data_IF_138278691876
#
_entry.id   IF_138278691876
#
_cell.length_a   1.000
_cell.length_b   1.000
_cell.length_c   1.000
_cell.angle_alpha   90.00
_cell.angle_beta   90.00
_cell.angle_gamma   90.00
#
_symmetry.space_group_name_H-M   'P 1'
#
loop_
_entity.id
_entity.type
_entity.pdbx_description
1 polymer ?
#
# COMPACT_ATOMS: atom_id res chain seq x y z
N UNK A 1 10.70 31.84 20.51
CA UNK A 1 10.59 31.10 19.69
C UNK A 1 9.47 29.47 20.09
N UNK A 2 8.70 29.84 19.14
CA UNK A 2 7.91 27.97 19.18
C UNK A 2 8.07 27.30 19.13
N UNK A 3 8.40 26.23 19.85
CA UNK A 3 8.93 24.40 20.02
C UNK A 3 8.00 24.12 18.92
N UNK A 4 8.02 24.16 17.51
CA UNK A 4 7.70 22.71 16.44
C UNK A 4 7.40 21.42 17.60
N UNK A 5 6.59 21.10 18.42
CA UNK A 5 6.27 19.93 18.99
C UNK A 5 6.11 18.90 18.33
N UNK A 6 6.79 18.11 17.20
CA UNK A 6 5.95 17.21 16.56
C UNK A 6 4.93 15.83 16.83
N UNK A 7 4.40 15.97 16.45
CA UNK A 7 3.36 14.64 17.55
C UNK A 7 3.59 13.78 16.30
N UNK A 8 3.92 12.24 16.93
CA UNK A 8 3.52 11.16 15.95
C UNK A 8 2.32 11.16 15.00
N UNK A 9 0.87 11.05 15.40
CA UNK A 9 0.27 11.44 15.23
C UNK A 9 -0.08 11.87 13.10
N UNK A 10 1.02 13.02 13.51
CA UNK A 10 1.28 13.75 12.30
C UNK A 10 2.02 12.95 11.16
N UNK A 11 2.57 11.23 11.27
CA UNK A 11 2.94 10.72 11.00
C UNK A 11 1.78 9.43 10.28
N UNK A 12 0.29 9.67 10.71
CA UNK A 12 -0.95 8.56 10.18
C UNK A 12 -1.25 8.89 8.79
N UNK A 13 -0.98 7.70 8.35
CA UNK A 13 -1.52 7.85 6.43
C UNK A 13 -2.02 6.69 6.08
N UNK A 14 -3.20 6.42 5.41
CA UNK A 14 -3.90 5.51 5.72
C UNK A 14 -3.63 4.97 3.93
N UNK A 15 -3.25 5.78 3.34
CA UNK A 15 -2.64 5.34 2.01
C UNK A 15 -2.35 4.01 1.75
N UNK A 16 -1.55 3.53 2.35
CA UNK A 16 -0.45 2.34 2.46
C UNK A 16 0.09 1.60 3.52
N UNK A 17 0.01 0.16 3.55
CA UNK A 17 0.03 -0.67 4.75
C UNK A 17 1.47 -1.31 5.17
N UNK A 18 1.78 -1.44 3.63
CA UNK A 18 3.32 -1.56 3.78
C UNK A 18 4.16 -1.01 2.29
N UNK A 19 5.49 -1.19 2.65
CA UNK A 19 6.03 -0.43 1.76
C UNK A 19 7.16 -1.58 0.80
N UNK A 20 6.39 -1.63 -0.24
CA UNK A 20 7.23 -2.60 -1.04
C UNK A 20 7.81 -2.65 -2.37
N UNK A 21 7.03 -1.95 -2.96
CA UNK A 21 7.04 -1.63 -4.64
C UNK A 21 6.85 0.02 -4.62
N UNK A 22 7.53 0.30 -5.97
CA UNK A 22 7.47 2.38 -5.81
C UNK A 22 5.53 2.20 -6.55
N UNK A 23 5.86 1.06 -7.41
CA UNK A 23 4.23 1.15 -8.25
C UNK A 23 2.99 1.10 -7.64
N UNK A 24 3.29 0.74 -6.00
CA UNK A 24 2.07 0.57 -5.09
C UNK A 24 2.13 2.54 -5.11
N UNK A 25 2.85 3.41 -5.19
CA UNK A 25 2.54 4.64 -5.11
C UNK A 25 1.48 5.09 -5.57
N UNK A 26 0.93 6.22 -5.26
CA UNK A 26 0.19 7.25 -5.84
C UNK A 26 0.99 8.23 -5.80
N UNK A 27 0.72 9.83 -6.87
CA UNK A 27 1.48 11.01 -6.23
C UNK A 27 1.21 11.27 -5.22
N UNK A 28 0.01 11.44 -4.51
CA UNK A 28 0.00 11.96 -3.29
C UNK A 28 0.98 11.56 -1.99
N UNK A 29 0.85 9.86 -1.86
CA UNK A 29 2.17 9.20 -1.11
C UNK A 29 3.30 9.88 -1.64
N UNK A 30 3.48 9.86 -2.58
CA UNK A 30 4.93 10.39 -2.56
C UNK A 30 5.10 11.53 -2.10
N UNK A 31 4.56 12.82 -2.33
CA UNK A 31 4.78 14.11 -1.75
C UNK A 31 4.17 14.00 -0.53
N UNK A 32 3.69 12.93 0.23
CA UNK A 32 3.67 12.71 1.74
C UNK A 32 4.80 12.87 2.45
N UNK A 33 5.62 11.45 1.58
CA UNK A 33 6.55 11.07 2.26
C UNK A 33 7.87 12.18 1.65
N UNK A 34 8.41 12.90 0.90
CA UNK A 34 8.92 13.68 0.88
C UNK A 34 8.61 15.13 1.60
N UNK A 35 7.24 15.78 1.92
CA UNK A 35 6.92 16.96 2.99
C UNK A 35 7.33 16.61 4.06
N UNK A 36 7.21 15.04 4.77
CA UNK A 36 7.42 14.10 6.10
C UNK A 36 9.00 14.46 6.40
N UNK A 37 9.65 14.00 5.20
CA UNK A 37 11.19 13.84 5.22
C UNK A 37 11.93 15.35 5.52
N UNK A 38 11.28 16.23 4.80
CA UNK A 38 11.53 17.59 4.99
C UNK A 38 11.04 18.58 6.40
N UNK A 39 10.49 17.36 6.83
CA UNK A 39 9.54 18.30 8.25
C UNK A 39 10.71 17.67 9.36
N UNK A 40 11.14 16.38 9.03
CA UNK A 40 12.17 15.70 9.69
C UNK A 40 13.49 16.13 9.67
N UNK A 41 14.22 16.65 8.63
CA UNK A 41 15.29 16.74 8.20
C UNK A 41 15.93 18.23 9.36
N UNK A 42 14.89 19.24 9.04
CA UNK A 42 14.68 20.58 10.14
C UNK A 42 15.14 20.58 11.34
N UNK A 43 13.97 19.44 12.10
CA UNK A 43 14.18 18.87 13.80
C UNK A 43 15.59 18.39 14.08
N UNK A 44 16.28 18.91 15.39
CA UNK A 44 17.28 18.43 16.09
C UNK A 44 16.78 17.78 16.24
N UNK A 45 17.97 16.39 16.24
CA UNK A 45 18.17 14.73 17.25
C UNK A 45 17.34 14.85 18.29
N UNK A 46 17.94 15.34 19.50
CA UNK A 46 17.71 15.09 20.35
C UNK A 46 15.93 15.23 20.65
N UNK A 47 15.01 16.50 19.87
CA UNK A 47 14.07 16.61 19.87
C UNK A 47 12.80 15.15 19.19
N UNK A 48 13.62 14.32 18.87
CA UNK A 48 12.97 13.33 17.78
C UNK A 48 13.52 11.87 18.61
N UNK A 49 14.39 11.92 19.61
CA UNK A 49 14.76 10.63 20.16
C UNK A 49 13.50 9.63 20.96
N UNK A 50 12.42 10.20 21.14
CA UNK A 50 11.63 9.49 22.15
C UNK A 50 10.15 9.39 21.09
N UNK A 51 10.39 9.84 20.34
CA UNK A 51 9.14 9.50 19.28
C UNK A 51 8.89 8.14 18.60
N UNK A 52 9.71 7.27 18.52
CA UNK A 52 9.67 5.73 18.81
C UNK A 52 10.15 4.87 19.92
N UNK A 53 10.00 5.88 20.82
CA UNK A 53 10.72 4.89 22.32
C UNK A 53 9.49 3.74 22.47
N UNK A 54 10.54 2.55 23.07
CA UNK A 54 9.33 0.89 23.29
C UNK A 54 9.30 0.39 21.91
N UNK A 55 9.68 0.51 20.19
CA UNK A 55 9.38 -0.16 19.07
C UNK A 55 10.75 -0.72 19.41
N UNK A 56 10.18 -1.25 18.15
CA UNK A 56 11.40 -2.68 17.87
C UNK A 56 11.19 -2.72 16.47
N UNK A 57 12.74 -2.23 15.40
CA UNK A 57 12.79 -2.56 14.32
C UNK A 57 13.27 -3.61 13.99
N UNK A 58 13.02 -4.66 13.12
CA UNK A 58 13.85 -6.02 12.38
C UNK A 58 14.19 -5.03 11.41
N UNK A 59 15.79 -5.67 11.29
CA UNK A 59 16.86 -5.77 10.26
C UNK A 59 17.15 -6.58 9.69
N UNK A 60 16.71 -7.09 8.82
CA UNK A 60 16.71 -8.59 8.21
C UNK A 60 17.12 -8.30 6.96
N UNK A 61 18.58 -8.58 6.74
CA UNK A 61 18.95 -8.41 5.71
C UNK A 61 19.99 -9.51 4.83
N UNK A 62 18.99 -10.49 4.11
CA UNK A 62 19.56 -11.77 3.74
C UNK A 62 20.64 -11.92 2.72
N UNK A 63 21.06 -10.42 2.23
CA UNK A 63 21.69 -9.87 1.02
C UNK A 63 23.43 -8.71 1.69
N UNK A 64 24.53 -8.93 2.12
CA UNK A 64 24.99 -7.64 2.16
C UNK A 64 24.69 -6.52 2.09
N UNK A 65 24.51 -5.45 2.96
CA UNK A 65 24.34 -4.44 1.97
C UNK A 65 24.42 -2.99 3.60
N UNK A 66 25.83 -2.25 4.41
CA UNK A 66 26.16 -1.59 4.91
C UNK A 66 25.70 -0.29 4.81
N UNK A 67 25.62 0.47 3.91
CA UNK A 67 24.91 1.81 3.82
C UNK A 67 23.14 1.67 3.61
N UNK A 68 22.77 0.99 3.44
CA UNK A 68 21.21 0.87 3.88
C UNK A 68 20.91 0.40 5.13
N UNK A 69 21.72 -0.62 5.36
CA UNK A 69 21.41 -1.51 6.91
C UNK A 69 21.72 -0.52 8.12
N UNK A 70 22.95 0.58 8.16
CA UNK A 70 23.59 1.59 9.14
C UNK A 70 22.75 2.98 9.00
N UNK A 71 21.82 3.33 7.80
CA UNK A 71 21.25 4.23 7.49
C UNK A 71 19.52 4.33 8.06
N UNK A 72 19.20 3.15 7.56
CA UNK A 72 17.73 2.28 8.86
C UNK A 72 18.08 2.61 10.21
N UNK A 73 19.32 1.73 10.79
CA UNK A 73 19.43 1.53 12.36
C UNK A 73 19.95 2.92 12.77
N UNK A 74 20.33 4.27 12.25
CA UNK A 74 20.86 5.22 12.36
C UNK A 74 19.27 5.79 12.25
N UNK A 75 18.40 6.14 11.74
CA UNK A 75 16.91 6.53 11.61
C UNK A 75 16.08 5.81 12.86
N UNK A 76 16.13 4.72 13.25
CA UNK A 76 15.65 4.04 14.33
C UNK A 76 16.31 4.61 15.38
N UNK A 77 17.62 4.71 15.98
CA UNK A 77 18.24 5.25 17.21
C UNK A 77 18.05 6.66 17.23
N UNK A 78 18.13 7.29 16.07
CA UNK A 78 17.98 8.70 16.13
C UNK A 78 16.43 9.32 16.71
N UNK A 79 15.49 8.46 16.45
CA UNK A 79 14.42 7.83 17.16
C UNK A 79 13.74 7.61 18.20
N UNK A 80 14.52 7.23 18.86
CA UNK A 80 14.56 6.22 20.45
C UNK A 80 14.17 4.59 19.83
N UNK A 81 14.10 4.30 18.61
CA UNK A 81 13.44 2.53 18.79
C UNK A 81 14.71 2.02 19.25
N UNK A 82 13.91 0.86 19.47
CA UNK A 82 15.51 -0.63 19.92
C UNK A 82 15.52 -1.00 18.28
N UNK A 83 17.06 -2.00 17.75
CA UNK A 83 16.97 -2.70 16.25
C UNK A 83 17.39 -4.01 16.69
N UNK A 84 16.80 -4.75 16.19
CA UNK A 84 17.34 -5.84 15.90
C UNK A 84 17.69 -6.80 14.92
N UNK A 85 18.35 -8.12 14.38
CA UNK A 85 18.45 -8.61 12.96
C UNK A 85 19.55 -8.96 12.50
N UNK A 86 19.92 -9.12 11.29
CA UNK A 86 21.12 -9.88 11.11
C UNK A 86 21.76 -9.13 9.64
N UNK A 87 22.84 -9.28 9.37
CA UNK A 87 23.82 -8.46 7.99
C UNK A 87 23.96 -9.27 6.97
N UNK A 88 23.47 -11.04 7.26
CA UNK A 88 23.95 -11.97 6.03
C UNK A 88 22.69 -13.03 6.74
N UNK A 89 22.17 -14.18 5.67
CA UNK A 89 21.56 -15.31 6.18
C UNK A 89 22.65 -16.30 6.74
N UNK A 90 23.88 -16.13 6.69
CA UNK A 90 25.05 -16.58 7.68
C UNK A 90 24.78 -17.03 9.09
N UNK A 91 24.97 -17.85 9.75
CA UNK A 91 24.73 -18.33 10.93
C UNK A 91 23.44 -17.95 11.45
N UNK A 92 22.23 -17.95 10.63
CA UNK A 92 20.65 -18.12 10.96
C UNK A 92 20.16 -19.10 10.54
N UNK A 93 18.67 -19.55 11.46
CA UNK A 93 18.17 -20.73 11.34
C UNK A 93 17.95 -21.55 9.78
N UNK A 94 18.09 -19.77 8.69
CA UNK A 94 17.81 -19.96 7.62
C UNK A 94 18.93 -20.71 6.93
N UNK A 95 19.97 -21.16 7.60
CA UNK A 95 21.21 -21.97 7.10
C UNK A 95 20.55 -23.60 7.38
N UNK A 96 19.83 -23.98 8.62
CA UNK A 96 19.22 -24.73 8.80
C UNK A 96 18.11 -25.39 8.07
N UNK A 97 17.44 -24.40 7.09
CA UNK A 97 16.20 -24.58 6.33
C UNK A 97 15.38 -24.29 6.91
N UNK A 98 15.27 -23.21 7.68
CA UNK A 98 14.18 -22.15 7.73
C UNK A 98 13.51 -21.27 6.85
N UNK A 99 12.12 -21.97 6.65
CA UNK A 99 11.43 -20.50 5.28
C UNK A 99 11.19 -19.68 5.59
N UNK A 100 11.59 -18.77 4.78
CA UNK A 100 11.23 -16.99 4.66
C UNK A 100 9.73 -16.85 5.26
N UNK A 101 8.94 -17.61 5.14
CA UNK A 101 7.26 -17.74 5.69
C UNK A 101 7.64 -17.79 7.11
N UNK A 102 8.92 -19.09 8.02
CA UNK A 102 8.93 -18.94 9.21
C UNK A 102 9.57 -17.86 9.86
N UNK A 103 10.70 -17.66 9.27
CA UNK A 103 11.61 -16.12 9.63
C UNK A 103 10.43 -15.32 9.95
N UNK A 104 9.67 -14.99 9.03
CA UNK A 104 9.34 -13.68 9.02
C UNK A 104 8.06 -13.90 9.80
N UNK A 105 7.20 -15.00 10.16
CA UNK A 105 6.31 -15.28 11.46
C UNK A 105 7.22 -15.40 12.96
N UNK A 106 8.05 -15.55 13.21
CA UNK A 106 8.77 -15.39 14.05
C UNK A 106 8.83 -14.14 14.56
N UNK A 107 9.82 -13.51 13.14
CA UNK A 107 10.54 -12.09 13.70
C UNK A 107 9.05 -10.92 13.88
N UNK A 108 8.01 -11.22 13.69
CA UNK A 108 6.45 -10.62 13.67
C UNK A 108 6.29 -10.69 15.00
N UNK A 109 6.63 -11.72 16.09
CA UNK A 109 6.43 -11.61 17.41
C UNK A 109 7.11 -10.97 18.23
N UNK A 110 8.22 -10.49 18.02
CA UNK A 110 9.26 -9.92 18.48
C UNK A 110 9.15 -8.31 18.03
N UNK A 111 9.23 -8.01 17.04
CA UNK A 111 9.28 -6.64 16.44
C UNK A 111 8.04 -5.61 15.98
N UNK A 112 8.10 -4.61 15.71
CA UNK A 112 6.82 -3.81 15.78
C UNK A 112 6.86 -3.59 14.28
N UNK A 113 8.11 -3.49 13.81
CA UNK A 113 8.75 -2.86 11.74
C UNK A 113 9.21 -3.85 11.59
N UNK A 114 9.09 -4.61 10.34
CA UNK A 114 10.23 -5.37 9.60
C UNK A 114 10.56 -4.78 8.45
N UNK A 115 12.11 -4.06 8.28
CA UNK A 115 12.86 -4.04 7.52
C UNK A 115 13.25 -5.29 6.75
N UNK A 116 13.24 -5.39 5.12
CA UNK A 116 14.00 -6.68 4.75
C UNK A 116 14.72 -6.26 3.59
N UNK A 117 15.89 -7.16 3.38
CA UNK A 117 16.44 -6.82 1.83
C UNK A 117 17.07 -8.48 1.53
N UNK A 118 16.68 -8.92 0.41
CA UNK A 118 16.85 -10.08 -0.44
C UNK A 118 17.23 -10.26 -1.17
N UNK A 119 18.03 -11.36 -1.86
CA UNK A 119 18.21 -11.53 -3.70
C UNK A 119 17.31 -12.06 -4.28
N UNK A 120 16.24 -12.67 -3.55
CA UNK A 120 15.10 -13.10 -4.40
C UNK A 120 13.80 -12.22 -4.29
N UNK A 121 14.02 -11.96 -5.55
CA UNK A 121 12.41 -11.10 -6.22
C UNK A 121 11.60 -11.19 -5.91
N UNK A 122 10.27 -10.37 -5.37
CA UNK A 122 9.09 -11.04 -4.56
C UNK A 122 8.92 -11.02 -3.76
N UNK A 123 10.10 -11.04 -2.32
CA UNK A 123 10.21 -11.82 -1.23
C UNK A 123 9.65 -10.61 -0.33
N UNK A 124 9.93 -8.99 -0.23
CA UNK A 124 9.31 -8.61 0.11
C UNK A 124 7.52 -8.41 0.15
N UNK A 125 7.36 -8.67 -1.15
CA UNK A 125 6.00 -8.94 -1.68
C UNK A 125 5.32 -9.62 -1.06
N UNK A 126 5.83 -11.05 -0.63
CA UNK A 126 5.72 -12.49 -0.21
C UNK A 126 5.62 -11.71 1.69
N UNK A 127 6.66 -12.03 2.42
CA UNK A 127 6.67 -11.13 3.57
C UNK A 127 5.38 -10.44 3.95
N UNK A 128 4.75 -9.19 2.90
CA UNK A 128 4.06 -8.40 3.05
C UNK A 128 2.14 -8.89 3.63
N UNK A 129 2.49 -9.90 2.22
CA UNK A 129 1.21 -10.86 2.47
C UNK A 129 0.87 -11.69 3.82
N UNK A 130 1.66 -12.20 4.39
CA UNK A 130 2.06 -13.24 5.16
C UNK A 130 2.16 -12.20 6.52
N UNK A 131 2.73 -10.90 6.58
CA UNK A 131 2.92 -10.72 8.11
C UNK A 131 2.02 -9.41 8.16
N UNK A 132 1.75 -9.73 10.27
CA UNK A 132 0.54 -8.60 10.89
C UNK A 132 1.06 -7.04 10.98
N UNK A 133 2.44 -7.47 10.60
CA UNK A 133 3.63 -6.04 11.32
C UNK A 133 3.47 -5.08 9.68
N UNK A 134 4.09 -3.88 9.04
CA UNK A 134 4.63 -3.23 8.32
C UNK A 134 5.70 -3.63 7.91
N UNK A 135 5.75 -3.99 6.35
CA UNK A 135 6.70 -4.87 5.78
C UNK A 135 7.59 -3.08 5.22
N UNK A 136 8.80 -3.18 5.36
CA UNK A 136 9.84 -2.10 4.31
C UNK A 136 10.84 -3.14 3.27
N UNK A 137 10.22 -3.26 2.22
CA UNK A 137 11.29 -3.15 1.29
C UNK A 137 12.30 -2.57 1.28
N UNK A 138 13.69 -3.20 1.74
CA UNK A 138 15.41 -2.33 1.54
C UNK A 138 15.47 -2.82 0.11
N UNK A 139 15.12 -3.54 -0.48
CA UNK A 139 15.68 -4.29 -2.02
C UNK A 139 15.67 -5.46 -1.87
N UNK A 140 15.22 -6.24 -3.14
CA UNK A 140 14.28 -7.48 -3.66
C UNK A 140 15.28 -7.91 -4.97
N UNK A 141 16.14 -8.57 -4.98
CA UNK A 141 16.87 -8.85 -5.95
C UNK A 141 17.16 -7.67 -6.84
N UNK A 142 17.00 -8.04 -8.32
CA UNK A 142 16.81 -6.72 -9.10
C UNK A 142 15.94 -6.16 -9.57
N UNK A 143 14.21 -5.87 -8.68
CA UNK A 143 12.87 -5.79 -8.88
C UNK A 143 13.10 -4.12 -8.30
N UNK A 144 12.98 -4.16 -6.96
CA UNK A 144 12.40 -2.97 -6.16
C UNK A 144 13.53 -2.36 -5.75
N UNK A 145 13.44 -1.00 -5.18
CA UNK A 145 14.30 -0.76 -4.22
C UNK A 145 13.52 0.71 -3.69
N UNK A 146 12.09 1.25 -3.05
CA UNK A 146 11.19 1.89 -3.23
C UNK A 146 12.12 3.16 -2.33
N UNK A 147 12.49 2.56 -0.93
CA UNK A 147 12.74 3.39 -0.02
C UNK A 147 14.63 4.55 -0.25
N UNK A 148 14.80 3.92 -1.63
CA UNK A 148 16.22 4.58 -2.33
C UNK A 148 15.54 5.72 -3.32
N UNK A 149 14.57 5.16 -3.93
CA UNK A 149 13.47 6.09 -4.64
C UNK A 149 13.40 7.32 -3.89
N UNK A 150 12.61 6.89 -2.84
CA UNK A 150 11.63 7.69 -2.01
C UNK A 150 13.04 9.37 -1.69
N UNK A 151 14.28 8.91 -1.38
CA UNK A 151 15.42 9.37 -0.65
C UNK A 151 16.11 10.10 -1.87
N UNK A 152 15.72 9.67 -3.11
CA UNK A 152 16.52 10.45 -4.45
C UNK A 152 15.50 11.59 -4.65
N UNK A 153 14.39 11.14 -5.23
CA UNK A 153 13.27 11.89 -5.26
C UNK A 153 13.60 13.12 -3.91
N UNK A 154 13.54 13.03 -2.31
CA UNK A 154 13.90 14.07 -1.56
C UNK A 154 15.28 14.78 -1.83
N UNK A 155 16.34 14.19 -2.24
CA UNK A 155 17.33 15.36 -2.51
C UNK A 155 16.56 15.55 -4.06
N UNK A 156 16.51 15.62 -5.22
CA UNK A 156 16.20 16.68 -5.91
C UNK A 156 14.93 17.63 -5.69
N UNK A 157 14.18 17.08 -4.79
CA UNK A 157 13.13 18.07 -4.12
C UNK A 157 13.93 19.11 -2.96
N UNK A 158 14.52 18.74 -2.53
CA UNK A 158 15.51 19.60 -1.35
C UNK A 158 16.79 20.06 -2.54
N UNK A 159 17.57 20.22 -3.31
CA UNK A 159 18.80 21.05 -4.42
C UNK A 159 17.84 21.70 -5.56
N UNK A 160 16.36 21.42 -5.69
CA UNK A 160 15.86 22.32 -6.62
C UNK A 160 14.75 23.04 -6.46
N UNK A 161 13.96 22.70 -5.04
CA UNK A 161 12.85 23.29 -4.37
C UNK A 161 11.62 22.27 -4.75
N UNK A 162 11.74 21.78 -5.98
CA UNK A 162 10.58 20.98 -6.64
C UNK A 162 11.45 19.88 -7.68
N UNK A 163 10.71 19.12 -8.19
CA UNK A 163 10.82 17.90 -9.18
C UNK A 163 9.69 18.24 -10.26
N UNK A 164 9.00 19.08 -10.66
CA UNK A 164 8.55 19.29 -11.98
C UNK A 164 9.09 20.33 -12.93
N UNK A 165 9.11 19.98 -13.77
CA UNK A 165 10.12 20.69 -15.33
C UNK A 165 11.71 20.53 -15.31
N UNK A 166 11.98 19.19 -14.46
CA UNK A 166 13.48 18.45 -14.83
C UNK A 166 14.07 18.63 -15.65
N UNK A 167 14.74 18.63 -16.51
CA UNK A 167 15.53 17.58 -17.50
C UNK A 167 16.59 16.76 -16.50
N UNK A 168 16.29 15.64 -16.18
CA UNK A 168 17.05 14.93 -15.76
C UNK A 168 17.61 13.55 -16.58
N UNK A 169 18.90 13.82 -16.53
CA UNK A 169 19.38 12.17 -17.43
C UNK A 169 19.84 10.67 -16.46
N UNK A 170 19.49 9.95 -16.77
CA UNK A 170 19.87 8.29 -16.16
C UNK A 170 20.67 8.01 -16.77
N UNK A 171 22.30 7.66 -16.25
CA UNK A 171 23.21 7.32 -17.27
C UNK A 171 23.63 5.69 -16.71
N UNK A 172 24.27 5.21 -16.99
CA UNK A 172 25.27 3.60 -16.92
C UNK A 172 24.36 2.76 -17.56
N UNK A 173 24.25 1.35 -16.21
CA UNK A 173 23.29 0.03 -16.49
C UNK A 173 22.05 0.92 -16.39
N UNK A 174 21.47 0.63 -17.20
CA UNK A 174 19.68 1.18 -17.23
C UNK A 174 19.05 -0.12 -17.08
N UNK A 175 19.77 -1.34 -17.82
CA UNK A 175 18.95 -2.62 -18.05
C UNK A 175 18.87 -3.36 -16.82
N UNK A 176 19.31 -3.24 -16.02
CA UNK A 176 19.52 -3.95 -14.63
C UNK A 176 19.39 -3.08 -13.57
N UNK A 177 19.55 -1.74 -12.92
CA UNK A 177 19.79 -0.89 -12.35
C UNK A 177 18.58 -0.59 -11.78
N UNK A 178 18.11 -1.50 -10.50
CA UNK A 178 16.52 -1.72 -10.01
C UNK A 178 16.58 -0.10 -9.28
N UNK A 179 17.43 1.02 -8.51
CA UNK A 179 17.52 1.92 -8.56
C UNK A 179 16.97 2.86 -9.67
N UNK A 180 17.45 2.69 -10.82
CA UNK A 180 17.01 3.35 -11.89
C UNK A 180 16.07 2.78 -12.71
N UNK A 181 15.16 2.01 -12.41
CA UNK A 181 14.00 1.49 -12.16
C UNK A 181 12.91 2.11 -11.70
N UNK A 182 13.11 2.01 -10.50
CA UNK A 182 12.48 2.34 -9.55
C UNK A 182 12.39 3.98 -9.45
N UNK A 183 13.40 4.97 -9.64
CA UNK A 183 13.11 6.26 -9.97
C UNK A 183 13.01 6.78 -11.37
N UNK A 184 12.68 5.89 -12.08
CA UNK A 184 12.54 6.35 -13.38
C UNK A 184 10.71 6.05 -13.44
N UNK A 185 10.19 4.98 -12.90
CA UNK A 185 8.65 5.02 -12.61
C UNK A 185 8.19 5.65 -11.44
N UNK A 186 8.97 6.43 -11.05
CA UNK A 186 8.24 7.37 -9.82
C UNK A 186 8.43 8.76 -9.93
N UNK A 187 8.97 8.83 -11.26
CA UNK A 187 9.60 10.49 -11.93
C UNK A 187 8.63 10.25 -12.64
N UNK A 188 7.69 9.14 -13.50
CA UNK A 188 6.57 9.64 -14.04
C UNK A 188 5.04 9.97 -13.34
N UNK A 189 5.23 10.55 -12.42
CA UNK A 189 4.07 11.11 -11.37
C UNK A 189 4.32 13.02 -11.37
N UNK A 190 5.54 13.06 -11.88
CA UNK A 190 6.19 14.16 -12.12
C UNK A 190 6.50 14.79 -13.37
N UNK A 191 5.77 16.02 -13.96
CA UNK A 191 5.98 16.63 -15.05
C UNK A 191 7.81 16.94 -15.06
N UNK A 192 8.59 15.90 -15.55
CA UNK A 192 9.89 16.48 -16.07
C UNK A 192 10.25 15.58 -17.30
N UNK A 193 11.35 15.76 -18.15
CA UNK A 193 11.65 14.85 -19.35
C UNK A 193 13.05 13.79 -19.10
N UNK A 194 12.86 13.01 -19.17
CA UNK A 194 13.89 11.98 -18.61
C UNK A 194 15.01 11.62 -20.13
N UNK A 195 16.21 11.54 -19.97
CA UNK A 195 16.97 11.18 -21.12
C UNK A 195 17.78 10.10 -20.35
N UNK A 196 17.52 8.74 -21.35
CA UNK A 196 18.35 7.80 -20.96
C UNK A 196 19.45 7.13 -21.49
N UNK A 197 21.02 7.48 -21.39
CA UNK A 197 22.12 7.34 -21.63
C UNK A 197 22.68 6.35 -21.32
N UNK A 198 22.83 5.28 -22.07
CA UNK A 198 23.31 3.66 -21.73
C UNK A 198 23.81 3.30 -22.98
N UNK A 199 24.74 2.06 -23.03
CA UNK A 199 25.41 1.08 -24.22
C UNK A 199 23.88 0.76 -24.55
N UNK A 200 23.88 0.42 -25.67
CA UNK A 200 23.06 -0.49 -26.52
C UNK A 200 22.28 -1.71 -25.83
N UNK A 201 23.69 -2.46 -25.62
CA UNK A 201 23.60 -3.41 -24.54
C UNK A 201 22.22 -3.49 -22.95
N UNK A 202 22.81 -2.12 -22.69
CA UNK A 202 22.00 -2.21 -21.24
C UNK A 202 21.06 -1.10 -21.47
N UNK A 203 20.89 -0.64 -22.67
CA UNK A 203 19.11 0.18 -22.65
C UNK A 203 18.20 -0.06 -21.76
N UNK A 204 17.48 1.10 -21.04
CA UNK A 204 16.09 0.86 -20.21
C UNK A 204 14.91 -0.68 -20.90
N UNK A 205 14.69 -1.16 -20.02
CA UNK A 205 13.82 -2.12 -20.36
C UNK A 205 12.34 -1.28 -21.31
N UNK A 206 12.02 -2.07 -22.04
CA UNK A 206 10.65 -1.19 -23.07
C UNK A 206 9.66 -1.25 -22.13
N UNK A 207 8.99 -1.89 -21.38
CA UNK A 207 8.02 -2.33 -20.73
C UNK A 207 8.31 -0.37 -19.54
N UNK A 208 8.88 -0.30 -18.99
CA UNK A 208 9.67 0.85 -18.27
C UNK A 208 9.56 2.15 -19.29
N UNK A 209 9.85 2.10 -20.41
CA UNK A 209 10.16 3.39 -21.42
C UNK A 209 8.32 3.73 -22.06
N UNK A 210 7.78 2.35 -21.92
CA UNK A 210 6.24 2.47 -22.55
C UNK A 210 5.22 3.41 -21.43
N UNK A 211 5.77 2.47 -20.32
CA UNK A 211 5.03 3.43 -18.63
C UNK A 211 5.07 4.77 -18.84
N UNK A 212 6.49 5.24 -18.57
CA UNK A 212 6.56 6.78 -18.31
C UNK A 212 6.61 7.45 -19.52
N UNK A 213 6.77 7.25 -20.94
CA UNK A 213 6.36 7.60 -22.17
C UNK A 213 4.84 8.23 -22.43
N UNK A 214 4.02 7.48 -21.21
CA UNK A 214 2.67 7.69 -21.39
C UNK A 214 2.31 9.20 -20.90
N UNK A 215 3.20 9.23 -20.10
CA UNK A 215 3.07 10.87 -18.93
C UNK A 215 3.95 11.64 -19.14
N UNK A 216 5.37 11.59 -19.38
CA UNK A 216 6.69 11.88 -19.21
C UNK A 216 7.43 11.84 -20.83
N UNK A 217 7.88 13.22 -21.34
CA UNK A 217 9.08 12.65 -22.44
C UNK A 217 10.06 11.86 -22.24
N UNK A 218 10.79 11.09 -22.76
CA UNK A 218 11.46 9.98 -22.31
C UNK A 218 12.23 10.57 -24.15
N UNK A 219 13.72 10.62 -23.54
CA UNK A 219 14.98 10.32 -25.12
C UNK A 219 16.08 9.66 -25.05
N UNK A 220 15.92 8.73 -25.94
CA UNK A 220 17.40 7.91 -26.28
C UNK A 220 18.82 8.43 -26.13
N UNK A 221 19.83 8.35 -25.80
CA UNK A 221 20.94 9.20 -26.39
C UNK A 221 21.82 7.98 -26.25
N UNK A 222 22.99 7.64 -26.96
CA UNK A 222 24.52 7.25 -26.50
C UNK A 222 25.43 7.65 -26.58
N UNK A 223 25.59 9.53 -25.87
CA UNK A 223 26.57 10.23 -25.78
C UNK A 223 25.86 11.38 -24.85
N UNK A 224 26.55 11.85 -23.30
CA UNK A 224 25.74 12.65 -22.57
C UNK A 224 26.16 13.82 -23.02
N UNK A 225 27.35 14.09 -24.02
CA UNK A 225 27.94 15.07 -24.28
C UNK A 225 27.28 16.14 -25.08
N UNK A 226 26.10 15.47 -25.93
CA UNK A 226 25.29 15.75 -26.78
C UNK A 226 23.75 16.98 -26.46
N UNK A 227 23.66 16.99 -24.90
CA UNK A 227 22.79 17.20 -24.04
C UNK A 227 23.21 17.53 -22.40
N UNK A 228 24.46 17.66 -22.21
CA UNK A 228 24.48 18.03 -21.08
C UNK A 228 24.43 19.31 -20.60
N UNK A 229 24.56 20.29 -21.85
CA UNK A 229 24.40 21.66 -21.56
C UNK A 229 23.05 22.45 -20.88
N UNK A 230 21.46 20.84 -21.26
CA UNK A 230 20.30 21.31 -21.01
C UNK A 230 19.50 20.71 -19.58
N UNK A 231 20.45 19.81 -19.14
CA UNK A 231 20.71 19.33 -18.06
C UNK A 231 20.78 19.71 -16.53
N UNK A 232 19.53 19.32 -15.78
CA UNK A 232 19.54 19.73 -14.65
C UNK A 232 20.35 18.80 -13.61
N UNK A 233 19.76 17.46 -13.76
CA UNK A 233 20.06 16.23 -13.26
C UNK A 233 21.23 15.37 -13.79
N UNK A 234 22.34 14.77 -13.57
CA UNK A 234 22.95 13.74 -13.89
C UNK A 234 22.41 12.45 -12.92
N UNK A 235 21.44 11.47 -13.01
CA UNK A 235 21.96 10.20 -11.90
C UNK A 235 22.46 9.03 -12.48
N UNK A 236 23.94 8.85 -12.58
CA UNK A 236 24.33 7.97 -13.09
C UNK A 236 24.72 6.30 -11.95
N UNK A 237 24.72 5.63 -12.73
CA UNK A 237 24.70 4.16 -11.87
C UNK A 237 25.93 3.79 -12.78
N UNK A 238 26.40 2.32 -11.61
CA UNK A 238 27.65 1.80 -11.53
C UNK A 238 27.31 0.43 -12.94
N UNK A 239 28.05 0.45 -13.47
CA UNK A 239 28.43 -0.21 -14.80
C UNK A 239 28.49 -2.17 -14.05
N UNK A 240 27.87 -2.78 -13.52
CA UNK A 240 27.73 -4.12 -13.17
C UNK A 240 28.67 -5.24 -14.46
N UNK A 241 30.04 -5.22 -13.85
CA UNK A 241 31.05 -6.41 -14.65
C UNK A 241 30.31 -7.59 -14.57
N UNK A 242 29.74 -7.86 -13.73
CA UNK A 242 28.92 -9.26 -13.51
C UNK A 242 28.01 -9.52 -14.28
N UNK A 243 27.67 -8.91 -14.82
CA UNK A 243 26.37 -8.46 -15.56
C UNK A 243 26.69 -8.80 -17.27
N UNK A 244 27.95 -8.90 -17.15
CA UNK A 244 28.20 -9.09 -18.63
C UNK A 244 28.68 -10.48 -18.83
N UNK A 245 27.76 -11.22 -20.18
CA UNK A 245 28.37 -12.40 -20.29
C UNK A 245 29.92 -12.29 -20.98
N UNK A 246 29.95 -11.08 -21.70
CA UNK A 246 31.49 -11.47 -22.65
C UNK A 246 31.92 -10.12 -21.18
N UNK A 247 33.49 -10.81 -20.82
CA UNK A 247 34.56 -9.39 -20.32
C UNK A 247 35.19 -8.40 -21.03
N UNK A 248 35.37 -8.96 -22.80
CA UNK A 248 35.39 -7.97 -23.73
C UNK A 248 34.50 -6.57 -24.03
N UNK A 249 33.16 -7.39 -23.95
CA UNK A 249 31.93 -5.80 -23.97
C UNK A 249 31.80 -5.02 -22.71
N UNK A 250 32.22 -5.74 -21.56
CA UNK A 250 32.64 -4.93 -20.26
C UNK A 250 33.80 -3.77 -20.93
N UNK A 251 34.93 -3.91 -20.95
CA UNK A 251 35.79 -3.40 -21.42
C UNK A 251 35.88 -2.12 -22.49
N UNK A 252 35.40 -2.82 -23.26
CA UNK A 252 34.62 -1.79 -24.54
C UNK A 252 33.79 -0.43 -23.96
N UNK A 253 33.47 -0.97 -23.09
CA UNK A 253 32.05 0.31 -22.52
C UNK A 253 32.69 0.88 -21.04
N UNK A 254 33.17 0.59 -20.44
CA UNK A 254 33.40 1.08 -19.32
C UNK A 254 34.15 2.38 -19.15
N UNK A 255 34.40 2.44 -19.68
CA UNK A 255 35.44 4.16 -20.24
C UNK A 255 34.25 5.31 -20.72
N UNK A 256 33.42 4.64 -21.30
CA UNK A 256 32.52 5.65 -22.50
C UNK A 256 31.43 6.21 -21.83
N UNK A 257 30.96 5.96 -20.46
CA UNK A 257 30.78 6.54 -19.67
C UNK A 257 30.57 6.59 -18.29
N UNK A 258 31.98 7.29 -17.93
CA UNK A 258 32.72 7.74 -17.01
C UNK A 258 32.12 9.27 -16.63
N UNK A 259 31.69 9.81 -15.89
CA UNK A 259 31.75 11.40 -15.39
C UNK A 259 33.20 11.69 -15.09
N UNK A 260 33.46 12.61 -15.74
CA UNK A 260 34.38 13.39 -15.18
C UNK A 260 34.43 15.05 -14.84
N UNK A 261 35.33 15.54 -14.07
CA UNK A 261 35.05 16.86 -13.29
C UNK A 261 35.14 17.99 -14.83
N UNK A 262 36.05 17.62 -15.47
CA UNK A 262 36.02 17.71 -17.34
C UNK A 262 34.81 18.47 -17.92
N UNK A 263 33.90 17.40 -17.87
CA UNK A 263 32.74 17.24 -18.59
C UNK A 263 31.54 17.88 -17.86
N UNK A 264 31.57 17.92 -16.63
CA UNK A 264 30.70 18.74 -15.84
C UNK A 264 30.68 20.01 -16.29
N UNK A 265 32.25 20.63 -16.91
CA UNK A 265 32.04 22.48 -16.69
C UNK A 265 31.16 22.43 -18.32
N UNK A 266 30.51 21.78 -19.32
CA UNK A 266 29.87 22.04 -19.96
C UNK A 266 28.36 22.20 -19.88
N UNK A 267 28.03 21.34 -19.00
CA UNK A 267 26.18 21.56 -18.17
C UNK A 267 26.37 22.95 -17.58
N UNK A 268 24.92 23.41 -17.37
CA UNK A 268 24.25 24.47 -16.61
C UNK A 268 25.47 24.47 -14.95
N UNK A 269 25.26 25.68 -14.94
CA UNK A 269 25.97 26.29 -13.33
C UNK A 269 25.07 25.62 -11.98
N UNK A 270 23.69 25.19 -12.43
CA UNK A 270 23.06 24.34 -10.92
C UNK A 270 23.06 22.83 -11.13
N UNK A 271 23.78 22.16 -12.37
CA UNK A 271 23.67 21.05 -12.53
C UNK A 271 24.22 20.33 -11.09
N UNK A 272 23.55 19.00 -10.79
CA UNK A 272 23.65 18.62 -9.77
C UNK A 272 24.02 16.69 -10.44
N UNK A 273 25.01 16.33 -9.67
CA UNK A 273 25.09 14.46 -9.98
C UNK A 273 25.01 14.37 -8.86
N UNK A 274 24.17 13.02 -8.88
CA UNK A 274 23.58 12.00 -8.52
C UNK A 274 24.16 10.59 -8.58
N UNK A 275 24.02 9.59 -7.47
CA UNK A 275 24.51 8.47 -7.91
C UNK A 275 24.51 7.55 -6.50
N UNK A 276 23.78 6.35 -6.90
CA UNK A 276 23.31 5.71 -5.62
C UNK A 276 24.07 4.92 -4.84
N UNK A 277 26.01 4.89 -5.31
CA UNK A 277 26.96 4.29 -4.33
C UNK A 277 26.74 2.65 -4.14
N UNK A 278 27.65 2.51 -4.36
CA UNK A 278 28.78 2.68 -4.46
C UNK A 278 29.50 3.31 -5.82
N UNK A 279 30.62 4.12 -5.97
CA UNK A 279 31.66 4.28 -7.05
C UNK A 279 32.37 3.19 -7.47
N UNK A 280 32.73 3.09 -8.27
CA UNK A 280 33.93 2.27 -9.04
C UNK A 280 34.92 2.73 -10.08
N UNK A 281 34.34 3.21 -11.22
CA UNK A 281 34.72 3.67 -12.30
C UNK A 281 34.01 4.74 -13.22
N UNK A 282 32.65 4.49 -12.71
CA UNK A 282 32.07 5.62 -13.39
C UNK A 282 32.07 6.85 -12.92
N UNK A 283 32.27 7.17 -11.89
CA UNK A 283 32.31 8.68 -11.88
C UNK A 283 34.04 9.31 -11.25
N UNK A 284 34.70 9.81 -11.64
CA UNK A 284 35.70 10.51 -10.94
C UNK A 284 35.76 11.12 -9.75
N UNK A 285 37.08 10.92 -8.99
CA UNK A 285 37.19 11.31 -7.85
C UNK A 285 37.31 12.53 -7.32
N UNK A 286 37.28 13.56 -8.27
CA UNK A 286 37.38 15.08 -8.84
C UNK A 286 36.32 15.71 -8.41
N UNK A 287 35.35 14.84 -8.89
CA UNK A 287 33.97 15.46 -8.51
C UNK A 287 33.58 15.76 -7.25
N UNK A 288 34.01 15.40 -6.45
CA UNK A 288 33.48 15.34 -4.96
C UNK A 288 34.24 17.04 -4.70
N UNK A 289 34.82 17.48 -5.21
CA UNK A 289 35.54 19.06 -5.13
C UNK A 289 34.69 19.90 -5.67
N UNK A 290 33.71 19.36 -6.69
CA UNK A 290 33.48 20.44 -7.14
C UNK A 290 31.71 20.53 -6.61
N UNK A 291 31.34 21.80 -7.30
CA UNK A 291 29.83 22.58 -6.96
C UNK A 291 28.32 21.44 -7.17
N UNK A 292 28.67 20.64 -8.46
CA UNK A 292 28.09 19.39 -9.20
C UNK A 292 28.06 18.25 -8.21
N UNK A 293 28.92 17.81 -7.10
CA UNK A 293 28.59 16.47 -6.87
C UNK A 293 27.51 16.82 -5.60
N UNK A 294 26.29 15.62 -5.49
CA UNK A 294 25.19 15.78 -4.68
C UNK A 294 24.95 14.38 -4.15
N UNK A 295 26.09 12.99 -4.77
CA UNK A 295 26.04 11.86 -3.94
C UNK A 295 25.99 11.54 -2.50
N UNK A 296 27.23 12.64 -2.05
CA UNK A 296 27.12 12.31 -0.30
C UNK A 296 25.95 13.14 0.49
N UNK A 297 25.03 14.45 0.03
CA UNK A 297 24.37 14.68 0.52
C UNK A 297 22.75 13.91 0.08
N UNK A 298 22.61 13.10 -0.45
CA UNK A 298 22.00 12.47 -1.02
C UNK A 298 21.87 10.87 0.15
N UNK A 299 23.53 10.52 0.26
CA UNK A 299 22.96 9.62 1.02
C UNK A 299 22.93 9.56 2.76
N UNK A 300 23.35 10.87 3.03
CA UNK A 300 22.63 12.16 3.89
C UNK A 300 21.49 12.47 4.43
N UNK A 301 20.57 12.21 3.38
CA UNK A 301 19.20 12.82 2.85
C UNK A 301 18.24 10.92 3.14
N UNK A 302 19.05 10.02 3.03
CA UNK A 302 18.49 8.39 3.58
C UNK A 302 18.03 8.40 4.80
N UNK A 303 18.48 9.27 5.63
CA UNK A 303 17.98 9.22 7.43
C UNK A 303 17.22 9.49 7.29
N UNK A 304 16.78 11.28 7.13
CA UNK A 304 15.30 11.64 7.45
C UNK A 304 14.18 11.29 6.98
N UNK A 305 14.21 10.60 5.97
CA UNK A 305 13.68 10.11 4.77
C UNK A 305 12.92 8.62 5.33
N UNK A 306 13.90 7.56 5.78
CA UNK A 306 14.10 6.15 7.03
C UNK A 306 13.21 6.81 8.08
N UNK A 307 13.74 7.61 8.97
CA UNK A 307 12.95 8.33 10.23
C UNK A 307 11.26 8.27 9.44
N UNK A 308 10.91 9.36 8.40
CA UNK A 308 9.40 9.40 7.79
C UNK A 308 8.91 8.10 7.67
N UNK A 309 9.35 6.96 6.93
CA UNK A 309 9.10 5.74 7.15
C UNK A 309 8.56 5.22 8.17
N UNK A 310 9.68 5.14 9.27
CA UNK A 310 9.95 4.69 10.25
C UNK A 310 8.34 4.63 11.00
N UNK A 311 8.28 6.50 11.37
CA UNK A 311 7.09 6.73 11.95
C UNK A 311 6.08 6.63 11.03
N UNK A 312 6.13 6.20 10.01
CA UNK A 312 4.52 5.96 9.24
C UNK A 312 4.10 4.56 9.56
N UNK A 313 5.26 3.80 9.20
CA UNK A 313 4.98 2.26 10.12
C UNK A 313 4.54 1.98 11.48
N UNK A 314 5.05 2.71 12.05
CA UNK A 314 4.86 2.86 13.58
C UNK A 314 3.15 2.90 13.96
N UNK A 315 2.38 3.44 13.33
CA UNK A 315 0.42 4.47 13.12
C UNK A 315 -0.03 3.37 12.46
N UNK A 316 0.54 2.32 11.01
CA UNK A 316 -0.24 1.62 10.46
C UNK A 316 -1.01 0.76 11.09
N UNK A 317 -0.81 0.29 12.68
CA UNK A 317 -1.90 -0.45 13.04
C UNK A 317 -2.66 0.46 13.91
N UNK A 318 -2.59 2.05 14.52
CA UNK A 318 -3.30 2.96 14.68
C UNK A 318 -4.86 3.28 13.32
N UNK A 319 -4.04 3.40 12.55
CA UNK A 319 -4.66 3.64 11.16
C UNK A 319 -5.11 2.51 10.66
N UNK A 320 -4.95 1.64 10.37
CA UNK A 320 -6.05 0.35 10.32
C UNK A 320 -6.97 0.06 11.08
N UNK A 321 -7.01 0.04 12.48
CA UNK A 321 -8.01 0.55 13.69
C UNK A 321 -8.34 1.66 13.52
N UNK A 322 -8.33 2.63 12.98
CA UNK A 322 -9.23 3.44 12.97
C UNK A 322 -10.13 3.26 11.44
N UNK A 323 -9.62 2.86 10.34
CA UNK A 323 -10.38 2.87 9.17
C UNK A 323 -11.40 1.57 10.11
N UNK A 324 -11.24 0.66 10.03
CA UNK A 324 -11.62 -0.07 11.20
C UNK A 324 -12.61 0.31 12.55
N UNK A 325 -12.90 1.52 13.05
CA UNK A 325 -12.88 2.14 14.10
C UNK A 325 -13.75 3.04 13.32
N UNK A 326 -13.57 3.76 12.32
CA UNK A 326 -14.69 4.38 12.08
C UNK A 326 -15.54 4.03 10.74
N UNK A 327 -15.21 2.79 10.15
CA UNK A 327 -16.36 1.71 9.79
C UNK A 327 -17.23 1.51 10.76
N UNK A 328 -16.87 1.54 12.42
CA UNK A 328 -17.67 0.81 12.98
C UNK A 328 -18.06 2.27 13.99
N UNK A 329 -17.43 3.29 13.93
CA UNK A 329 -18.43 4.85 14.76
C UNK A 329 -18.91 5.65 13.77
N UNK A 330 -18.73 5.40 12.79
CA UNK A 330 -20.01 5.60 11.73
C UNK A 330 -21.45 5.16 11.84
N UNK A 331 -21.73 4.58 13.26
CA UNK A 331 -22.63 3.85 13.99
C UNK A 331 -23.48 4.51 15.51
N UNK A 332 -23.71 5.49 15.35
CA UNK A 332 -24.51 6.09 15.97
C UNK A 332 -25.35 7.27 15.11
N UNK A 333 -26.06 6.43 14.13
CA UNK A 333 -27.00 7.07 13.20
C UNK A 333 -28.17 7.58 14.23
N UNK A 334 -28.10 9.31 13.59
CA UNK A 334 -28.89 10.22 13.97
C UNK A 334 -30.40 9.76 14.33
N UNK A 335 -30.87 9.23 12.98
CA UNK A 335 -32.32 8.70 12.59
C UNK A 335 -31.81 7.99 11.50
N UNK A 336 -33.32 6.55 11.99
CA UNK A 336 -32.91 5.41 10.64
C UNK A 336 -32.91 4.18 11.42
N UNK A 337 -32.21 3.19 11.18
CA UNK A 337 -32.85 1.72 11.35
C UNK A 337 -31.46 0.74 11.43
N UNK A 338 -31.37 0.30 12.82
CA UNK A 338 -30.44 -0.61 12.97
C UNK A 338 -31.09 -2.03 13.67
N UNK A 339 -30.65 -2.78 12.45
CA UNK A 339 -30.88 -4.56 12.58
C UNK A 339 -29.71 -4.76 13.42
N UNK A 340 -29.84 -5.53 14.30
CA UNK A 340 -29.04 -6.58 15.31
C UNK A 340 -29.72 -7.70 15.48
N UNK A 341 -28.51 -8.85 15.83
CA UNK A 341 -28.67 -10.37 16.42
C UNK A 341 -28.89 -10.86 15.11
N UNK A 342 -28.69 -10.75 13.79
CA UNK A 342 -28.13 -11.22 12.65
C UNK A 342 -27.10 -12.04 13.00
N UNK A 343 -27.39 -13.27 12.53
CA UNK A 343 -26.45 -14.54 12.44
C UNK A 343 -25.74 -14.47 11.38
N UNK A 344 -24.02 -14.45 12.09
CA UNK A 344 -22.74 -14.05 11.56
C UNK A 344 -22.78 -15.18 9.95
N UNK A 345 -22.22 -14.15 8.88
CA UNK A 345 -22.50 -14.03 7.67
C UNK A 345 -23.48 -13.82 6.50
N UNK A 346 -24.30 -13.44 7.50
CA UNK A 346 -25.62 -13.53 6.19
C UNK A 346 -25.79 -11.45 6.50
N UNK A 347 -25.34 -10.53 6.94
CA UNK A 347 -25.13 -9.08 6.64
C UNK A 347 -25.31 -8.71 5.45
N UNK A 348 -24.36 -9.48 4.33
CA UNK A 348 -24.72 -8.66 3.28
C UNK A 348 -25.41 -9.23 2.15
N UNK A 349 -26.02 -10.46 2.90
CA UNK A 349 -27.70 -11.31 2.14
C UNK A 349 -28.25 -10.12 2.99
N UNK A 350 -29.03 -9.86 3.50
CA UNK A 350 -29.28 -8.56 3.77
C UNK A 350 -29.68 -7.36 3.09
N UNK A 351 -28.46 -7.00 3.16
CA UNK A 351 -28.16 -5.36 2.31
C UNK A 351 -28.41 -5.61 0.61
N UNK A 352 -28.27 -6.86 0.46
CA UNK A 352 -28.56 -7.19 -1.09
C UNK A 352 -30.35 -7.14 -1.29
N UNK A 353 -31.02 -7.85 -0.62
CA UNK A 353 -32.37 -8.00 -0.55
C UNK A 353 -33.16 -7.13 -0.26
N UNK A 354 -32.59 -6.30 0.80
CA UNK A 354 -33.71 -5.00 1.55
C UNK A 354 -33.97 -3.66 0.31
N UNK A 355 -34.81 -3.31 0.11
CA UNK A 355 -35.46 -2.04 -0.83
C UNK A 355 -35.22 -0.86 -0.08
N UNK A 356 -32.85 -1.09 -0.42
CA UNK A 356 -32.87 0.77 0.12
C UNK A 356 -32.25 1.16 -1.29
N UNK A 357 -32.63 2.32 -1.16
CA UNK A 357 -31.95 3.32 -2.32
C UNK A 357 -30.56 3.58 -2.19
N UNK A 358 -29.70 3.45 -3.04
CA UNK A 358 -28.22 3.06 -3.11
C UNK A 358 -28.09 4.48 -2.49
N UNK A 359 -28.36 6.01 -3.10
CA UNK A 359 -27.81 6.91 -2.14
C UNK A 359 -27.86 7.03 -0.59
N UNK A 360 -28.84 5.85 -0.08
CA UNK A 360 -28.85 5.98 1.18
C UNK A 360 -27.40 5.23 2.09
N UNK A 361 -26.94 6.16 3.01
CA UNK A 361 -26.00 5.67 3.55
C UNK A 361 -26.26 3.98 4.37
N UNK A 362 -24.82 3.04 4.09
CA UNK A 362 -25.38 1.69 4.63
C UNK A 362 -24.11 1.65 5.95
N UNK A 363 -24.25 0.80 6.67
CA UNK A 363 -22.50 0.05 7.09
C UNK A 363 -23.01 -0.90 7.97
N UNK A 364 -21.80 -1.56 8.25
CA UNK A 364 -22.24 -3.17 8.86
C UNK A 364 -20.78 -3.32 9.78
N UNK A 365 -21.35 -3.82 10.87
CA UNK A 365 -20.38 -4.76 11.41
C UNK A 365 -20.58 -6.39 11.42
N UNK A 366 -19.53 -7.31 10.36
CA UNK A 366 -19.71 -8.48 10.92
C UNK A 366 -18.69 -9.17 11.99
N UNK A 367 -19.85 -10.23 12.32
CA UNK A 367 -18.37 -11.42 13.27
C UNK A 367 -18.18 -11.14 14.52
N UNK A 368 -19.09 -9.86 15.09
CA UNK A 368 -18.81 -9.28 16.52
C UNK A 368 -19.36 -10.15 17.33
N UNK A 369 -18.84 -10.01 18.53
CA UNK A 369 -18.90 -10.86 19.78
C UNK A 369 -20.57 -10.94 20.52
N UNK A 370 -21.26 -11.81 20.49
CA UNK A 370 -22.52 -12.05 21.36
C UNK A 370 -22.97 -12.64 22.17
N UNK A 371 -23.32 -12.21 23.45
CA UNK A 371 -24.13 -13.37 24.35
C UNK A 371 -24.78 -14.26 24.42
N UNK A 372 -25.66 -14.20 23.20
CA UNK A 372 -26.93 -14.95 23.01
C UNK A 372 -26.65 -15.72 21.53
N UNK A 373 -25.93 -15.00 20.82
CA UNK A 373 -25.15 -15.89 19.72
C UNK A 373 -23.99 -16.46 19.14
N UNK A 374 -23.03 -15.82 19.91
CA UNK A 374 -21.48 -16.36 20.24
C UNK A 374 -20.77 -15.43 19.32
N UNK A 375 -21.12 -15.05 18.05
CA UNK A 375 -21.06 -14.33 16.87
C UNK A 375 -22.49 -13.62 16.17
N UNK A 376 -22.48 -12.65 15.98
CA UNK A 376 -23.78 -12.08 15.50
C UNK A 376 -23.13 -10.45 14.25
N UNK A 377 -23.96 -10.82 13.45
CA UNK A 377 -23.90 -9.18 12.41
C UNK A 377 -24.20 -8.29 12.57
N UNK A 378 -24.26 -7.19 12.03
CA UNK A 378 -24.61 -5.74 12.95
C UNK A 378 -25.27 -5.18 11.42
N UNK A 379 -26.10 -4.10 11.12
CA UNK A 379 -26.69 -3.41 9.74
C UNK A 379 -27.33 -2.42 10.21
N UNK A 380 -26.46 -1.38 9.76
CA UNK A 380 -27.50 0.41 10.08
C UNK A 380 -27.63 1.34 8.65
N UNK A 381 -28.97 2.01 8.72
CA UNK A 381 -29.41 2.46 7.56
C UNK A 381 -29.84 3.73 7.94
N UNK A 382 -28.67 4.82 7.33
CA UNK A 382 -29.05 6.29 8.19
C UNK A 382 -29.87 7.15 7.37
N UNK A 383 -30.80 7.65 8.01
CA UNK A 383 -32.11 8.56 7.41
C UNK A 383 -32.81 7.67 6.73
N UNK A 384 -33.46 6.38 7.23
CA UNK A 384 -33.89 5.01 6.50
C UNK A 384 -34.64 4.50 7.27
N UNK A 385 -36.44 4.47 7.05
CA UNK A 385 -36.88 3.43 7.76
C UNK A 385 -37.68 2.55 6.91
N UNK A 386 -37.26 1.29 7.53
CA UNK A 386 -37.66 0.11 6.48
C UNK A 386 -38.81 -0.58 6.65
N UNK A 387 -39.48 -0.58 5.11
CA UNK A 387 -41.04 -1.45 5.11
C UNK A 387 -41.46 -2.37 5.77
N UNK A 388 -42.50 -2.45 6.01
CA UNK A 388 -43.02 -4.13 6.45
C UNK A 388 -42.27 -5.19 5.62
N UNK A 389 -42.53 -4.93 4.26
CA UNK A 389 -41.91 -6.27 3.02
C UNK A 389 -40.24 -5.80 3.69
N UNK A 390 -39.80 -5.44 4.15
CA UNK A 390 -38.48 -5.57 4.13
C UNK A 390 -37.89 -6.38 5.69
N UNK A 391 -39.16 -6.08 6.62
CA UNK A 391 -39.32 -7.01 8.27
C UNK A 391 -39.28 -8.45 7.85
N UNK A 392 -40.22 -8.46 6.74
CA UNK A 392 -40.51 -9.84 6.44
C UNK A 392 -39.32 -10.47 5.62
N UNK A 393 -38.57 -9.70 4.76
CA UNK A 393 -37.10 -10.33 4.07
C UNK A 393 -36.16 -10.72 5.10
N UNK A 394 -36.01 -9.77 6.35
CA UNK A 394 -35.17 -9.81 7.62
C UNK A 394 -35.26 -11.45 8.17
N UNK A 395 -36.41 -11.49 8.70
CA UNK A 395 -37.11 -12.84 8.81
C UNK A 395 -36.85 -13.83 8.27
N UNK A 396 -37.16 -14.05 7.36
CA UNK A 396 -36.45 -15.12 6.12
C UNK A 396 -35.29 -15.18 6.34
N UNK A 397 -34.34 -14.14 6.27
CA UNK A 397 -32.73 -14.11 5.96
C UNK A 397 -32.16 -14.61 7.40
N UNK A 398 -32.60 -13.66 8.48
CA UNK A 398 -32.06 -14.44 10.04
C UNK A 398 -33.39 -14.12 10.93
N UNK A 399 -33.71 -15.51 11.11
CA UNK A 399 -34.97 -15.49 12.40
C UNK A 399 -34.36 -15.00 14.01
N UNK A 400 -33.75 -14.75 14.62
CA UNK A 400 -32.84 -14.01 15.73
C UNK A 400 -32.90 -12.58 15.41
N UNK A 401 -33.46 -11.78 14.13
CA UNK A 401 -32.70 -10.26 13.87
C UNK A 401 -33.62 -9.72 14.65
N UNK A 402 -33.63 -8.27 14.72
CA UNK A 402 -34.40 -7.48 15.64
C UNK A 402 -34.06 -6.11 15.02
N UNK A 403 -34.92 -5.51 14.40
CA UNK A 403 -35.21 -4.19 14.03
C UNK A 403 -35.23 -2.91 15.23
N UNK A 404 -34.67 -2.34 15.20
CA UNK A 404 -34.43 -1.55 15.82
C UNK A 404 -34.79 0.19 14.96
N UNK A 405 -35.76 0.76 15.27
CA UNK A 405 -35.70 2.51 14.54
C UNK A 405 -34.96 3.44 15.65
N UNK A 406 -34.32 4.23 14.82
CA UNK A 406 -33.53 5.28 15.77
C UNK A 406 -34.04 6.58 15.43
N UNK A 407 -34.32 7.50 16.36
CA UNK A 407 -34.39 8.83 16.03
C UNK A 407 -33.44 9.44 17.13
N UNK A 408 -33.07 10.88 16.75
CA UNK A 408 -31.89 11.58 17.63
C UNK A 408 -31.17 10.78 18.65
N UNK A 409 -30.88 9.66 18.17
CA UNK A 409 -29.65 9.06 18.28
C UNK A 409 -30.34 7.81 19.47
N UNK A 410 -31.53 7.47 19.81
CA UNK A 410 -32.70 6.89 20.83
C UNK A 410 -33.46 5.99 19.48
N UNK A 411 -33.13 5.00 20.51
CA UNK A 411 -34.14 3.49 19.76
C UNK A 411 -35.38 4.06 20.27
N UNK A 412 -36.04 4.50 19.79
CA UNK A 412 -37.62 4.65 20.16
C UNK A 412 -38.26 3.26 19.65
N UNK A 413 -38.47 2.07 18.72
CA UNK A 413 -39.12 1.00 18.63
C UNK A 413 -37.93 0.40 18.35
N UNK A 414 -38.43 -0.91 18.87
CA UNK A 414 -37.86 -2.23 18.99
C UNK A 414 -38.88 -2.98 18.54
N UNK A 415 -38.49 -4.27 17.07
CA UNK A 415 -39.43 -4.92 16.39
C UNK A 415 -38.51 -6.10 16.04
N UNK A 416 -38.69 -7.38 17.03
CA UNK A 416 -38.54 -9.09 16.60
C UNK A 416 -39.14 -8.98 15.29
N UNK A 417 -37.63 -9.55 14.40
CA UNK A 417 -38.23 -10.10 13.32
C UNK A 417 -39.15 -11.21 13.17
N UNK A 418 -40.00 -11.47 12.42
CA UNK A 418 -41.08 -12.22 12.14
C UNK A 418 -40.74 -13.19 10.64
N UNK A 419 -41.09 -14.26 10.79
CA UNK A 419 -41.10 -15.25 9.31
C UNK A 419 -42.60 -15.12 9.08
N UNK A 420 -42.90 -14.81 8.31
CA UNK A 420 -44.10 -14.63 7.67
C UNK A 420 -44.89 -15.90 7.13
N UNK A 421 -46.40 -15.94 7.48
CA UNK A 421 -47.09 -17.05 6.91
C UNK A 421 -47.34 -16.92 5.54
N UNK A 422 -46.96 -15.93 4.36
CA UNK A 422 -47.59 -16.02 3.24
C UNK A 422 -46.28 -15.10 2.85
N UNK A 423 -45.86 -14.84 1.55
CA UNK A 423 -44.66 -14.17 1.53
C UNK A 423 -45.10 -13.81 0.15
N UNK A 424 -45.47 -12.57 -0.70
CA UNK A 424 -45.65 -11.65 -1.41
C UNK A 424 -44.96 -11.01 -2.22
N UNK A 425 -44.29 -11.22 -3.28
CA UNK A 425 -43.59 -10.77 -3.53
C UNK A 425 -42.15 -10.74 -2.91
N UNK A 426 -41.88 -11.26 -2.01
CA UNK A 426 -40.80 -11.89 -1.71
C UNK A 426 -39.30 -12.86 -2.15
N UNK A 427 -40.43 -13.78 -2.45
CA UNK A 427 -39.45 -15.44 -3.25
C UNK A 427 -39.84 -15.30 -4.46
N UNK A 428 -38.63 -15.33 -5.48
CA UNK A 428 -38.86 -15.88 -6.76
C UNK A 428 -38.80 -17.36 -7.00
N UNK A 429 -39.85 -17.90 -7.63
CA UNK A 429 -39.69 -19.04 -7.84
C UNK A 429 -39.08 -19.76 -8.86
N UNK A 430 -37.82 -20.69 -8.33
CA UNK A 430 -36.74 -21.24 -9.17
C UNK A 430 -37.31 -22.05 -9.88
N UNK A 431 -38.49 -22.88 -10.42
CA UNK A 431 -38.97 -23.17 -11.15
C UNK A 431 -39.44 -22.20 -12.72
N UNK A 432 -38.11 -22.87 -13.38
CA UNK A 432 -38.07 -21.96 -14.65
C UNK A 432 -39.50 -22.12 -15.56
N UNK A 433 -40.36 -23.35 -15.53
CA UNK A 433 -41.73 -22.95 -16.40
C UNK A 433 -42.94 -22.38 -15.33
N UNK A 434 -43.07 -21.60 -14.19
CA UNK A 434 -43.68 -21.11 -13.35
C UNK A 434 -44.10 -19.86 -13.65
N UNK A 435 -45.71 -20.20 -13.57
CA UNK A 435 -46.31 -18.89 -14.60
C UNK A 435 -45.61 -17.42 -14.36
N UNK A 436 -44.55 -17.09 -12.86
CA UNK A 436 -44.27 -16.04 -12.37
C UNK A 436 -42.92 -15.52 -13.05
N UNK A 437 -42.43 -16.10 -13.49
CA UNK A 437 -41.16 -16.47 -14.28
C UNK A 437 -41.66 -15.99 -16.07
N UNK A 438 -42.64 -15.81 -16.76
CA UNK A 438 -43.13 -15.57 -17.89
C UNK A 438 -44.06 -14.64 -17.97
N UNK A 439 -44.60 -14.29 -16.60
CA UNK A 439 -45.70 -13.12 -16.83
C UNK A 439 -45.25 -12.33 -16.24
N UNK A 440 -46.07 -11.15 -15.91
CA UNK A 440 -45.66 -9.53 -14.83
C UNK A 440 -46.39 -9.30 -13.88
N UNK A 441 -46.83 -10.91 -12.97
CA UNK A 441 -47.51 -11.33 -11.66
C UNK A 441 -46.45 -11.47 -10.92
N UNK A 442 -47.21 -11.17 -9.33
CA UNK A 442 -46.02 -11.12 -8.27
C UNK A 442 -46.12 -12.83 -8.28
N UNK A 443 -44.88 -12.93 -7.09
CA UNK A 443 -44.79 -14.48 -6.49
C UNK A 443 -45.80 -14.37 -5.68
N UNK A 444 -46.16 -15.87 -5.05
CA UNK A 444 -46.96 -15.73 -3.60
C UNK A 444 -46.46 -17.07 -2.98
N UNK A 445 -45.83 -17.37 -1.80
CA UNK A 445 -45.68 -18.40 -1.24
C UNK A 445 -46.23 -18.53 0.14
N UNK A 446 -46.48 -19.79 0.35
CA UNK A 446 -46.89 -20.05 1.48
C UNK A 446 -45.51 -20.83 2.43
N UNK A 447 -45.63 -20.02 3.38
CA UNK A 447 -44.64 -20.75 4.63
C UNK A 447 -44.68 -21.47 5.71
N UNK A 448 -43.91 -22.67 6.03
CA UNK A 448 -44.49 -23.59 6.77
C UNK A 448 -43.08 -23.70 7.72
N UNK A 449 -43.22 -22.93 8.84
CA UNK A 449 -42.87 -22.95 10.38
C UNK A 449 -42.16 -24.65 10.90
N UNK A 450 -41.03 -24.91 10.83
CA UNK A 450 -40.92 -26.38 11.48
C UNK A 450 -39.23 -26.14 12.19
N UNK A 451 -38.63 -27.07 12.22
CA UNK A 451 -36.89 -26.93 12.35
C UNK A 451 -36.19 -26.65 11.28
N UNK A 452 -36.60 -26.36 9.96
CA UNK A 452 -36.91 -25.68 9.11
C UNK A 452 -37.22 -25.09 8.33
N UNK A 453 -37.48 -23.86 8.03
CA UNK A 453 -38.28 -23.46 7.07
C UNK A 453 -37.80 -23.78 5.67
N UNK A 454 -39.77 -23.99 5.06
CA UNK A 454 -40.01 -24.35 3.83
C UNK A 454 -40.96 -23.83 3.03
N UNK A 455 -40.97 -23.33 1.79
CA UNK A 455 -42.11 -22.94 1.39
C UNK A 455 -42.66 -23.08 0.09
N UNK A 456 -43.88 -23.21 -0.02
CA UNK A 456 -44.81 -23.35 -1.46
C UNK A 456 -45.04 -22.55 -2.10
N UNK A 457 -45.02 -22.65 -3.36
CA UNK A 457 -44.90 -21.79 -4.72
C UNK A 457 -46.45 -21.65 -4.54
N UNK A 458 -47.44 -20.84 -4.58
CA UNK A 458 -48.77 -20.64 -4.75
C UNK A 458 -49.12 -21.27 -6.27
N UNK A 459 -48.49 -20.72 -7.31
CA UNK A 459 -48.80 -21.16 -8.79
C UNK A 459 -48.61 -22.63 -9.30
N UNK A 460 -46.97 -23.07 -9.07
CA UNK A 460 -46.64 -24.22 -9.56
C UNK A 460 -46.63 -25.41 -9.00
N UNK A 461 -46.63 -25.29 -7.06
CA UNK A 461 -46.92 -25.73 -6.19
C UNK A 461 -45.38 -26.93 -5.72
N UNK A 462 -44.43 -26.16 -6.33
CA UNK A 462 -43.02 -26.44 -5.77
C UNK A 462 -42.19 -25.88 -4.60
N UNK A 463 -41.90 -26.62 -3.67
CA UNK A 463 -41.88 -26.64 -2.26
C UNK A 463 -39.79 -25.90 -2.54
N UNK A 464 -39.89 -25.23 -1.72
CA UNK A 464 -38.13 -24.42 -1.72
C UNK A 464 -37.57 -24.46 0.14
N UNK A 465 -36.66 -25.51 -0.01
CA UNK A 465 -36.18 -25.97 0.86
C UNK A 465 -35.39 -24.51 1.88
N UNK A 466 -35.05 -24.29 3.20
CA UNK A 466 -34.37 -23.27 3.62
C UNK A 466 -33.04 -21.99 2.61
N UNK A 467 -32.33 -23.28 1.79
CA UNK A 467 -31.14 -22.81 1.78
C UNK A 467 -31.99 -22.02 0.26
N UNK A 468 -32.52 -22.91 -0.68
CA UNK A 468 -33.49 -22.56 -1.99
C UNK A 468 -33.92 -21.35 -1.27
N UNK A 469 -35.01 -20.90 -0.41
CA UNK A 469 -35.83 -19.65 -0.03
C UNK A 469 -34.64 -18.31 0.12
N UNK A 470 -33.70 -18.74 1.04
CA UNK A 470 -32.30 -18.06 1.03
C UNK A 470 -31.95 -16.86 -0.08
N UNK A 471 -31.83 -18.12 -1.25
CA UNK A 471 -30.86 -17.62 -2.40
C UNK A 471 -32.33 -17.25 -3.02
N UNK A 472 -33.58 -17.47 -3.17
CA UNK A 472 -34.60 -16.57 -3.90
C UNK A 472 -35.43 -15.58 -3.67
N UNK A 473 -34.15 -14.89 -2.29
CA UNK A 473 -35.46 -13.67 -1.90
C UNK A 473 -34.87 -12.74 -2.33
N UNK A 474 -35.32 -11.89 -3.00
CA UNK A 474 -35.59 -10.56 -4.00
C UNK A 474 -35.76 -8.98 -3.42
#
# INVERSE_FOLDING_TARGET
MRRVILQRSEFSYPGLKDIVSISDFKKQDLEWFLEKAEKIDKIPKKEKLNMLEGFTVALLFFEPSTRTKLSFETAAKNLGASTIGFDSAIGTSMQKGESLHDTIKTVERYADIIVMRNKLEGSARFAAEISKRPIINAGDGANQHPTQTLLDLYTIKKAFGKIDKLKIALMGDLRYGRTVHSLSLALRFFNVEQYYISPKTLEMPSYIKELVSEKNKVVELNSLEDVIDELDLIYCTRIQKERFADPMEYEKVKKSYTLTAELLTKGKESLKVMHPLPRVNELDYNIDRTKYALYFEQLQNGVPVRQAILLWASNVKKVLKMEEKERIQLQAIKNGTAIDHIEAGKALKLLEVLDIPEHISKGIAMNVESKKLGRKDLVFIDNFELSQKDFAKIGLVSKNATINIIKDHKVVKKIKAEIPSVAVGIIKCMNPNCITNHEKIETKFYIFKGENIKAKCHYCERFLNEEEIFWSIK
#
